data_IF_374476903588
#
_entry.id   IF_374476903588
#
_cell.length_a   1.000
_cell.length_b   1.000
_cell.length_c   1.000
_cell.angle_alpha   90.00
_cell.angle_beta   90.00
_cell.angle_gamma   90.00
#
_symmetry.space_group_name_H-M   'P 1'
#
loop_
_entity.id
_entity.type
_entity.pdbx_description
1 polymer ?
#
# COMPACT_ATOMS: atom_id res chain seq x y z
N UNK A 1 -24.18 -55.13 32.73
CA UNK A 1 -23.33 -54.28 32.42
C UNK A 1 -23.11 -52.99 31.88
N UNK A 2 -22.83 -52.28 32.63
CA UNK A 2 -22.69 -50.47 32.19
C UNK A 2 -21.70 -50.16 31.10
N UNK A 3 -22.78 -48.75 30.31
CA UNK A 3 -21.95 -47.56 30.26
C UNK A 3 -21.11 -47.24 29.35
N UNK A 4 -22.02 -46.19 27.97
CA UNK A 4 -21.64 -44.55 28.15
C UNK A 4 -20.87 -44.72 26.88
N UNK A 5 -20.38 -43.30 26.41
CA UNK A 5 -19.65 -42.14 25.51
C UNK A 5 -18.51 -43.04 24.62
N UNK A 6 -18.48 -41.90 23.27
CA UNK A 6 -18.84 -40.79 23.05
C UNK A 6 -17.66 -40.31 22.07
N UNK A 7 -17.84 -39.40 20.54
CA UNK A 7 -16.97 -38.46 20.07
C UNK A 7 -15.54 -38.52 19.95
N UNK A 8 -15.65 -38.55 18.38
CA UNK A 8 -14.52 -37.53 18.06
C UNK A 8 -14.48 -37.51 16.13
N UNK A 9 -15.30 -36.55 15.56
CA UNK A 9 -15.10 -36.02 14.17
C UNK A 9 -14.15 -34.61 14.80
N UNK A 10 -12.95 -34.84 14.09
CA UNK A 10 -12.12 -33.69 13.79
C UNK A 10 -12.81 -32.89 12.42
N UNK A 11 -13.16 -31.55 12.99
CA UNK A 11 -13.26 -30.32 11.88
C UNK A 11 -11.63 -30.03 12.06
N UNK A 12 -11.09 -29.92 10.96
CA UNK A 12 -9.47 -29.30 10.60
C UNK A 12 -9.36 -28.35 9.63
N UNK A 13 -10.04 -26.83 9.51
CA UNK A 13 -9.83 -26.02 8.81
C UNK A 13 -8.94 -25.42 9.07
N UNK A 14 -7.86 -25.06 8.08
CA UNK A 14 -6.64 -24.46 7.82
C UNK A 14 -7.18 -22.79 8.24
N UNK A 15 -6.35 -21.94 8.52
CA UNK A 15 -6.42 -20.35 9.12
C UNK A 15 -5.14 -20.04 8.63
N UNK A 16 -5.34 -18.68 8.22
CA UNK A 16 -4.56 -17.21 7.91
C UNK A 16 -4.69 -16.20 9.07
N UNK A 17 -3.61 -16.39 9.83
CA UNK A 17 -3.86 -15.47 11.25
C UNK A 17 -3.55 -14.33 11.08
N UNK A 18 -4.54 -13.30 11.22
CA UNK A 18 -4.17 -11.81 11.35
C UNK A 18 -3.20 -11.77 12.32
N UNK A 19 -2.37 -10.66 12.10
CA UNK A 19 -1.23 -9.79 13.04
C UNK A 19 -2.33 -9.74 14.43
N UNK A 20 -1.54 -10.50 15.26
CA UNK A 20 -1.78 -10.14 16.66
C UNK A 20 -1.23 -8.56 17.03
N UNK A 21 -1.82 -7.51 16.97
CA UNK A 21 -1.04 -6.49 18.02
C UNK A 21 -1.67 -6.96 19.59
N UNK A 22 0.34 -6.81 19.74
CA UNK A 22 0.20 -6.35 21.25
C UNK A 22 -0.35 -5.23 21.90
N UNK A 23 -0.90 -5.57 22.39
CA UNK A 23 -2.21 -4.50 23.47
C UNK A 23 -1.61 -4.33 24.91
N UNK A 24 -1.10 -3.65 25.37
CA UNK A 24 0.17 -3.52 26.77
C UNK A 24 -0.57 -1.94 27.07
N UNK A 25 -1.99 -2.65 27.90
CA UNK A 25 -2.85 -1.98 28.82
C UNK A 25 -3.65 -2.21 29.49
N UNK A 26 -2.86 -2.05 30.78
CA UNK A 26 -2.97 -3.24 32.11
C UNK A 26 -4.56 -2.49 32.92
N UNK A 27 -5.44 -2.99 33.63
CA UNK A 27 -6.67 -3.07 33.84
C UNK A 27 -6.89 -2.03 34.97
N UNK A 28 -7.75 -1.33 35.06
CA UNK A 28 -8.58 -1.93 36.27
C UNK A 28 -9.78 -0.82 36.20
N UNK A 29 -10.98 -1.83 37.16
CA UNK A 29 -12.41 -1.28 37.05
C UNK A 29 -12.74 -0.37 38.26
N UNK A 30 -13.48 0.43 37.79
CA UNK A 30 -14.62 1.17 38.55
C UNK A 30 -14.49 2.07 39.85
N UNK A 31 -14.99 3.03 39.75
CA UNK A 31 -16.41 3.37 40.66
C UNK A 31 -17.22 4.84 40.14
N UNK A 32 -18.17 4.68 39.92
CA UNK A 32 -19.36 5.81 39.61
C UNK A 32 -18.91 7.19 40.77
N UNK A 33 -19.90 8.53 39.89
CA UNK A 33 -20.18 9.99 40.77
C UNK A 33 -19.14 10.81 41.20
N UNK A 34 -19.18 11.85 41.30
CA UNK A 34 -20.40 12.40 41.46
C UNK A 34 -20.02 14.49 40.46
N UNK A 35 -21.13 14.93 39.72
CA UNK A 35 -20.85 16.52 39.26
C UNK A 35 -21.40 17.28 41.00
N UNK A 36 -20.01 17.79 41.16
CA UNK A 36 -20.63 19.52 41.99
C UNK A 36 -19.49 20.44 41.56
N UNK A 37 -20.79 21.82 41.54
CA UNK A 37 -20.17 22.98 41.40
C UNK A 37 -19.05 23.88 42.21
N UNK A 38 -17.76 24.29 41.65
CA UNK A 38 -17.85 25.35 42.19
C UNK A 38 -17.09 26.55 41.32
N UNK A 39 -17.11 27.97 41.23
CA UNK A 39 -16.46 28.99 40.41
C UNK A 39 -15.85 29.40 41.73
N UNK A 40 -14.26 30.30 41.63
CA UNK A 40 -14.36 31.51 42.06
C UNK A 40 -13.29 32.38 40.51
N UNK A 41 -13.35 33.79 41.05
CA UNK A 41 -13.14 34.63 40.11
C UNK A 41 -11.83 35.16 40.50
N UNK A 42 -11.08 35.60 39.43
CA UNK A 42 -10.44 37.00 39.67
C UNK A 42 -8.75 37.26 40.51
N UNK A 43 -7.79 37.50 39.72
CA UNK A 43 -6.88 38.13 40.47
C UNK A 43 -5.52 38.10 39.80
N UNK A 44 -4.97 39.30 38.79
CA UNK A 44 -3.94 39.34 38.28
C UNK A 44 -2.57 39.24 38.95
N UNK A 45 -1.35 39.36 38.33
CA UNK A 45 -0.27 40.01 37.87
C UNK A 45 0.70 39.21 39.49
N UNK A 46 2.28 38.77 39.47
CA UNK A 46 3.32 39.79 38.51
C UNK A 46 4.42 38.31 38.69
N UNK A 47 5.30 38.27 37.74
CA UNK A 47 6.79 37.60 38.34
C UNK A 47 7.37 38.03 39.11
N UNK A 48 7.99 37.11 40.42
CA UNK A 48 8.87 37.29 41.77
C UNK A 48 10.01 36.11 41.25
N UNK A 49 11.11 36.37 40.62
CA UNK A 49 12.30 35.48 40.60
C UNK A 49 12.91 35.44 41.93
N UNK A 50 12.62 34.17 43.02
CA UNK A 50 13.94 33.94 44.24
C UNK A 50 14.52 33.13 43.91
N UNK A 51 15.82 32.90 43.41
CA UNK A 51 16.84 31.87 43.50
C UNK A 51 17.62 31.45 44.66
N UNK A 52 17.24 30.52 45.83
CA UNK A 52 17.55 30.30 46.35
C UNK A 52 18.28 28.69 46.16
N UNK A 53 19.32 28.53 46.29
CA UNK A 53 20.58 26.83 45.94
C UNK A 53 20.47 26.03 47.15
N UNK A 54 20.19 24.98 46.84
CA UNK A 54 21.09 24.53 47.50
C UNK A 54 21.29 23.17 46.85
N UNK A 55 22.95 22.43 46.59
CA UNK A 55 23.12 21.70 45.95
C UNK A 55 23.13 20.09 46.35
N UNK A 56 22.45 19.47 45.77
CA UNK A 56 23.55 17.67 46.09
C UNK A 56 23.13 16.95 44.80
N UNK A 57 24.35 17.12 43.69
CA UNK A 57 24.73 15.35 42.94
C UNK A 57 23.84 15.03 42.52
N UNK A 58 23.57 15.96 40.69
CA UNK A 58 22.90 14.86 40.14
C UNK A 58 23.88 15.25 38.70
N UNK A 59 24.02 13.94 38.03
CA UNK A 59 24.75 14.01 36.52
C UNK A 59 24.06 15.32 35.36
N UNK A 60 25.52 15.46 34.61
CA UNK A 60 25.10 16.57 34.02
C UNK A 60 23.83 16.30 32.62
N UNK A 61 22.63 17.35 33.49
CA UNK A 61 21.75 16.83 31.65
C UNK A 61 22.22 17.46 30.55
N UNK A 62 22.42 16.20 29.68
CA UNK A 62 23.01 16.41 28.19
C UNK A 62 21.22 17.23 27.71
N UNK A 63 22.23 18.33 26.75
CA UNK A 63 21.20 19.37 25.90
C UNK A 63 20.61 18.35 25.14
N UNK A 64 19.83 18.97 24.87
CA UNK A 64 18.49 18.39 23.45
C UNK A 64 19.38 18.29 22.63
N UNK A 65 19.60 16.82 21.83
CA UNK A 65 20.61 16.63 20.47
C UNK A 65 19.84 17.36 19.29
N UNK A 66 20.57 17.88 18.98
CA UNK A 66 20.48 18.80 17.65
C UNK A 66 19.99 17.30 16.59
N UNK A 67 19.19 17.46 15.67
CA UNK A 67 18.63 16.87 14.58
C UNK A 67 20.00 16.73 13.92
N UNK A 68 20.70 15.26 13.64
CA UNK A 68 21.51 14.63 12.94
C UNK A 68 20.58 14.08 11.54
N UNK A 69 20.64 15.65 10.44
CA UNK A 69 20.79 15.32 8.95
C UNK A 69 21.01 13.79 8.61
N UNK A 70 20.07 13.07 7.56
CA UNK A 70 20.57 11.36 7.07
C UNK A 70 21.88 12.29 6.32
N UNK A 71 23.47 11.57 6.46
CA UNK A 71 24.19 11.83 5.66
C UNK A 71 23.87 10.91 4.05
N UNK A 72 24.10 11.36 3.23
CA UNK A 72 23.50 10.66 1.97
C UNK A 72 24.69 10.08 2.20
N UNK A 73 24.84 8.90 1.32
CA UNK A 73 26.29 8.27 0.82
C UNK A 73 25.89 7.00 0.07
N UNK A 74 25.91 7.87 -0.91
CA UNK A 74 25.88 7.19 -2.39
C UNK A 74 26.41 8.36 -3.50
N UNK A 75 27.64 7.20 -4.31
CA UNK A 75 28.47 7.96 -5.01
C UNK A 75 27.67 8.79 -6.67
N UNK A 76 27.99 10.08 -6.86
CA UNK A 76 27.65 10.54 -8.14
C UNK A 76 26.86 10.02 -8.99
N UNK A 77 25.42 10.23 -8.98
CA UNK A 77 25.04 10.22 -10.71
C UNK A 77 24.86 11.85 -10.33
N UNK A 78 25.59 12.18 -11.85
CA UNK A 78 25.39 13.58 -12.13
C UNK A 78 23.93 13.88 -12.90
N UNK A 79 23.28 15.03 -12.27
CA UNK A 79 22.05 14.80 -12.21
C UNK A 79 22.19 16.36 -13.28
N UNK A 80 21.93 16.63 -14.67
CA UNK A 80 21.90 17.04 -15.37
C UNK A 80 21.15 18.43 -15.17
N UNK A 81 21.24 19.12 -14.17
CA UNK A 81 20.50 20.06 -13.33
C UNK A 81 20.58 21.73 -14.24
N UNK A 82 19.73 21.68 -15.55
CA UNK A 82 19.99 22.90 -15.91
C UNK A 82 19.51 24.47 -14.85
N UNK A 83 20.53 25.07 -14.76
CA UNK A 83 20.11 26.51 -14.10
C UNK A 83 19.74 27.06 -15.28
N UNK A 84 18.16 27.33 -14.39
CA UNK A 84 17.40 29.00 -14.59
C UNK A 84 16.39 29.09 -13.44
N UNK A 85 16.88 29.97 -12.64
CA UNK A 85 16.65 30.46 -11.89
C UNK A 85 15.06 30.02 -11.10
N UNK A 86 14.56 29.07 -10.51
CA UNK A 86 13.32 28.78 -9.82
C UNK A 86 13.54 29.70 -8.31
N UNK A 87 12.65 30.59 -7.38
CA UNK A 87 12.98 30.91 -5.75
C UNK A 87 13.49 29.89 -5.12
N UNK A 88 14.12 30.33 -4.51
CA UNK A 88 15.07 29.41 -3.51
C UNK A 88 14.07 28.78 -2.84
N UNK A 89 12.95 29.54 -2.44
CA UNK A 89 12.18 29.27 -1.41
C UNK A 89 11.07 27.70 -2.42
N UNK A 90 11.15 28.53 -3.69
CA UNK A 90 10.48 26.95 -4.54
C UNK A 90 11.09 26.06 -4.81
N UNK A 91 12.27 25.93 -4.93
CA UNK A 91 13.01 24.67 -4.62
C UNK A 91 13.27 24.01 -2.94
N UNK A 92 13.62 24.81 -1.57
CA UNK A 92 13.09 24.15 -0.59
C UNK A 92 11.55 23.57 -0.18
N UNK A 93 10.50 24.00 -1.27
CA UNK A 93 9.14 23.79 -0.23
C UNK A 93 8.63 22.23 -1.41
N UNK A 94 9.84 21.92 -2.30
CA UNK A 94 9.45 20.35 -3.06
C UNK A 94 10.21 19.14 -2.05
N UNK A 95 11.15 19.57 -0.72
CA UNK A 95 11.61 18.88 -0.09
C UNK A 95 9.99 19.40 1.61
N UNK A 96 9.37 19.43 1.52
CA UNK A 96 8.26 19.31 2.34
C UNK A 96 7.29 18.17 2.05
N UNK A 97 6.75 17.69 3.07
CA UNK A 97 5.78 16.82 2.99
C UNK A 97 4.21 17.36 2.62
N UNK A 98 3.21 17.35 2.22
CA UNK A 98 2.14 17.60 2.05
C UNK A 98 1.33 18.00 2.43
N UNK A 99 1.77 17.80 4.66
CA UNK A 99 1.09 18.40 5.66
C UNK A 99 1.24 19.94 5.47
N UNK A 100 3.02 19.82 5.57
CA UNK A 100 3.90 20.78 5.88
C UNK A 100 3.61 21.84 4.73
N UNK A 101 3.82 21.68 3.41
CA UNK A 101 2.94 22.43 2.31
C UNK A 101 1.83 22.53 2.44
N UNK A 102 0.49 22.17 3.19
CA UNK A 102 -0.50 22.96 3.47
C UNK A 102 -0.52 23.88 4.97
N UNK A 103 0.21 23.43 5.42
CA UNK A 103 0.77 24.43 6.21
C UNK A 103 1.34 25.89 6.11
N UNK A 104 2.54 26.03 5.82
CA UNK A 104 3.24 26.63 4.70
C UNK A 104 2.42 27.44 3.91
N UNK A 105 1.45 27.44 3.49
CA UNK A 105 0.79 27.45 2.11
C UNK A 105 -0.21 28.58 3.67
N UNK A 106 -0.49 28.18 4.62
CA UNK A 106 -1.94 28.54 5.56
C UNK A 106 -0.78 29.90 5.97
N UNK A 107 0.66 29.90 6.06
CA UNK A 107 1.74 31.24 7.05
C UNK A 107 0.78 32.51 6.03
N UNK A 108 0.88 32.84 5.41
CA UNK A 108 0.97 34.06 4.14
C UNK A 108 0.34 34.07 3.02
N UNK A 109 -0.04 35.00 1.74
CA UNK A 109 -0.16 35.17 1.16
C UNK A 109 1.16 34.44 -0.22
N UNK A 110 1.98 34.87 0.10
CA UNK A 110 3.29 34.87 -0.88
C UNK A 110 3.91 33.46 -0.50
N UNK A 111 3.60 32.93 0.48
CA UNK A 111 4.21 31.30 0.60
C UNK A 111 3.08 30.60 0.31
N UNK A 112 1.55 30.86 0.05
CA UNK A 112 0.46 30.34 -0.29
C UNK A 112 0.57 29.69 -2.11
N UNK A 113 1.45 31.03 -2.72
CA UNK A 113 1.83 31.19 -3.84
C UNK A 113 2.71 30.15 -4.62
N UNK A 114 3.77 30.11 -3.58
CA UNK A 114 4.85 29.06 -3.85
C UNK A 114 4.42 27.44 -3.45
N UNK A 115 3.64 27.57 -2.46
CA UNK A 115 3.44 25.81 -1.93
C UNK A 115 1.71 25.59 -2.72
N UNK A 116 1.58 26.35 -3.57
CA UNK A 116 0.64 25.99 -4.29
C UNK A 116 0.72 26.07 -6.36
N UNK A 117 2.24 26.21 -5.89
CA UNK A 117 2.57 26.03 -7.35
C UNK A 117 2.80 24.29 -8.08
N UNK A 118 2.02 23.73 -9.18
CA UNK A 118 1.97 22.36 -9.44
C UNK A 118 3.34 21.91 -9.62
N UNK A 119 4.24 22.37 -9.94
CA UNK A 119 5.66 22.20 -9.89
C UNK A 119 5.97 21.25 -8.65
N UNK A 120 6.02 22.02 -7.37
CA UNK A 120 6.07 21.61 -5.53
C UNK A 120 5.69 20.40 -5.48
N UNK A 121 4.18 20.26 -6.12
CA UNK A 121 3.58 18.98 -5.76
C UNK A 121 3.51 18.09 -6.52
N UNK A 122 4.26 18.22 -8.35
CA UNK A 122 4.66 17.10 -8.90
C UNK A 122 5.93 16.69 -8.07
N UNK A 123 7.07 17.31 -8.08
CA UNK A 123 7.99 16.71 -6.71
C UNK A 123 7.52 16.45 -5.44
N UNK A 124 6.73 16.65 -4.99
CA UNK A 124 6.65 15.85 -3.47
C UNK A 124 5.73 14.87 -3.87
N UNK A 125 5.17 14.49 -5.07
CA UNK A 125 4.29 13.20 -4.95
C UNK A 125 5.41 12.70 -5.72
N UNK A 126 6.20 12.38 -6.70
CA UNK A 126 6.88 11.70 -7.12
C UNK A 126 8.19 11.03 -6.33
N UNK A 127 8.92 12.17 -4.75
CA UNK A 127 9.40 11.78 -4.12
C UNK A 127 8.44 10.86 -2.91
N UNK A 128 7.40 10.94 -2.89
CA UNK A 128 6.23 10.41 -1.69
C UNK A 128 6.50 9.24 -2.09
N UNK A 129 5.69 8.73 -3.28
CA UNK A 129 6.06 7.80 -4.23
C UNK A 129 7.17 6.96 -4.53
N UNK A 130 8.19 7.61 -3.97
CA UNK A 130 9.40 6.53 -4.77
C UNK A 130 9.81 6.82 -6.21
N UNK A 131 9.00 7.28 -7.39
CA UNK A 131 9.22 6.57 -8.30
C UNK A 131 10.20 7.67 -8.85
N UNK A 132 10.90 7.74 -9.85
CA UNK A 132 11.86 8.08 -10.92
C UNK A 132 11.16 9.08 -11.72
N UNK A 133 10.43 8.93 -12.58
CA UNK A 133 9.83 9.59 -13.79
C UNK A 133 8.35 10.08 -13.52
N UNK A 134 8.38 11.42 -14.02
CA UNK A 134 7.46 12.02 -14.59
C UNK A 134 6.72 11.39 -15.68
N UNK A 135 5.20 11.29 -15.64
CA UNK A 135 4.62 10.80 -16.45
C UNK A 135 3.46 12.00 -17.22
N UNK A 136 3.00 12.38 -18.22
CA UNK A 136 1.91 12.90 -18.80
C UNK A 136 0.70 12.52 -17.88
N UNK A 137 0.28 13.95 -17.04
CA UNK A 137 -0.89 13.30 -15.96
C UNK A 137 -1.54 14.77 -16.72
N UNK A 138 -3.54 14.36 -16.66
CA UNK A 138 -4.44 14.78 -17.34
C UNK A 138 -5.01 15.69 -16.28
N UNK A 139 -4.32 16.08 -14.80
CA UNK A 139 -4.72 16.62 -13.96
C UNK A 139 -3.66 17.19 -13.14
N UNK A 140 -4.08 18.19 -12.21
CA UNK A 140 -2.89 18.97 -11.71
C UNK A 140 -2.25 18.04 -10.20
N UNK A 141 -1.34 18.30 -10.32
CA UNK A 141 -0.57 17.31 -8.88
C UNK A 141 -0.72 17.47 -8.05
N UNK A 142 -1.17 18.90 -7.31
CA UNK A 142 -1.83 18.87 -5.99
C UNK A 142 -3.28 18.22 -6.36
N UNK A 143 -4.10 17.79 -7.12
CA UNK A 143 -4.94 16.98 -7.10
C UNK A 143 -4.84 15.27 -6.99
N UNK A 144 -3.56 15.25 -7.85
CA UNK A 144 -3.13 13.79 -7.66
C UNK A 144 -2.81 13.10 -6.90
N UNK A 145 -1.60 14.25 -6.16
CA UNK A 145 -0.96 13.81 -4.59
C UNK A 145 -2.33 14.33 -3.53
N UNK A 146 -3.57 14.89 -3.49
CA UNK A 146 -4.57 14.71 -2.70
C UNK A 146 -4.94 13.57 -2.40
N UNK A 147 -5.22 12.58 -3.47
CA UNK A 147 -6.33 11.85 -3.87
C UNK A 147 -5.04 9.97 -3.77
N UNK A 148 -4.15 10.17 -3.75
CA UNK A 148 -3.01 9.21 -3.45
C UNK A 148 -2.89 9.20 -2.27
N UNK A 149 -3.05 10.30 -1.48
CA UNK A 149 -2.63 10.01 -0.02
C UNK A 149 -3.44 10.35 1.04
N UNK A 150 -5.01 10.50 0.46
CA UNK A 150 -6.35 10.88 1.02
C UNK A 150 -6.76 9.86 1.74
N UNK A 151 -6.74 8.37 1.35
CA UNK A 151 -7.21 7.49 1.63
C UNK A 151 -8.52 7.35 0.53
N UNK A 152 -8.89 7.84 -0.28
CA UNK A 152 -9.99 6.98 -1.47
C UNK A 152 -9.84 6.15 -2.05
N UNK A 153 -8.44 5.73 -2.75
CA UNK A 153 -8.05 4.54 -2.96
C UNK A 153 -8.29 3.33 -2.02
N UNK A 154 -8.72 3.26 -0.95
CA UNK A 154 -8.83 1.76 -0.21
C UNK A 154 -9.81 0.97 -0.70
N UNK A 155 -9.80 -0.32 -0.14
CA UNK A 155 -10.66 -1.17 -0.63
C UNK A 155 -12.20 -1.13 0.35
N UNK A 156 -11.46 -0.62 1.30
CA UNK A 156 -12.41 -0.21 2.67
C UNK A 156 -13.34 0.39 2.23
N UNK A 157 -13.01 1.71 1.30
CA UNK A 157 -14.14 2.71 1.02
C UNK A 157 -15.46 2.30 0.10
N UNK A 158 -15.02 1.03 -1.14
CA UNK A 158 -16.04 0.49 -2.03
C UNK A 158 -16.63 -0.73 -1.26
N UNK A 159 -16.17 -1.61 -0.26
CA UNK A 159 -16.70 -2.88 0.05
C UNK A 159 -16.17 -2.88 1.62
N UNK A 160 -16.75 -2.05 2.44
CA UNK A 160 -16.43 -2.33 3.80
C UNK A 160 -16.47 -3.34 4.78
N UNK A 161 -17.42 -3.94 4.26
CA UNK A 161 -18.31 -5.28 5.06
C UNK A 161 -17.38 -6.54 4.67
N UNK A 162 -16.62 -6.38 3.75
CA UNK A 162 -15.84 -7.61 3.31
C UNK A 162 -14.07 -7.57 3.39
N UNK A 163 -13.67 -6.27 4.56
CA UNK A 163 -12.43 -5.73 4.06
C UNK A 163 -12.38 -6.65 5.58
N UNK A 164 -10.89 -6.65 5.72
CA UNK A 164 -10.43 -7.10 7.20
C UNK A 164 -9.22 -5.87 7.44
N UNK A 165 -8.46 -6.03 6.34
CA UNK A 165 -6.71 -5.64 6.44
C UNK A 165 -6.85 -4.59 5.36
N UNK A 166 -6.02 -3.69 5.01
CA UNK A 166 -4.53 -3.72 3.78
C UNK A 166 -3.39 -3.21 4.42
N UNK A 167 -2.63 -2.80 3.54
CA UNK A 167 -1.10 -2.80 3.41
C UNK A 167 -1.12 -1.68 1.79
N UNK A 168 -0.31 -0.38 1.84
CA UNK A 168 -0.16 0.17 0.95
C UNK A 168 1.72 -0.33 0.48
N UNK A 169 1.66 -0.72 -0.53
CA UNK A 169 3.00 -1.23 -1.18
C UNK A 169 3.87 -0.72 -1.38
N UNK A 170 3.28 0.43 -2.09
CA UNK A 170 3.90 1.68 -2.74
C UNK A 170 3.35 2.23 -4.06
N UNK A 171 4.42 2.58 -4.79
CA UNK A 171 3.69 2.87 -6.26
C UNK A 171 4.98 2.55 -7.46
N UNK A 172 4.65 2.21 -8.78
CA UNK A 172 5.90 1.56 -9.90
C UNK A 172 5.11 2.59 -11.03
N UNK A 173 6.01 2.06 -12.07
CA UNK A 173 5.43 2.76 -13.14
C UNK A 173 5.28 1.46 -14.54
N UNK A 174 4.08 1.75 -15.00
CA UNK A 174 3.87 1.07 -16.44
C UNK A 174 3.98 2.29 -17.71
N UNK A 175 4.88 2.01 -18.02
CA UNK A 175 5.57 2.63 -19.45
C UNK A 175 5.13 2.23 -20.92
N UNK A 176 5.08 0.52 -20.55
CA UNK A 176 4.42 -0.11 -22.04
C UNK A 176 2.75 0.10 -21.94
N UNK A 177 2.17 -0.13 -23.13
CA UNK A 177 0.76 -0.76 -22.93
C UNK A 177 0.48 -2.02 -22.89
N UNK A 178 1.56 -2.82 -22.32
CA UNK A 178 1.35 -3.70 -22.06
C UNK A 178 2.04 -5.16 -20.66
N UNK A 179 0.94 -5.19 -19.67
CA UNK A 179 1.78 -5.89 -18.88
C UNK A 179 1.63 -7.59 -18.82
N UNK A 180 2.45 -8.09 -17.91
CA UNK A 180 2.72 -9.74 -17.63
C UNK A 180 2.15 -9.64 -16.20
N UNK A 181 1.24 -10.63 -16.07
CA UNK A 181 0.67 -11.01 -15.12
C UNK A 181 0.75 -12.76 -14.42
N UNK A 182 1.37 -12.66 -13.60
CA UNK A 182 1.73 -13.99 -12.72
C UNK A 182 1.19 -14.80 -11.40
N UNK A 183 0.90 -15.36 -11.20
CA UNK A 183 0.33 -15.80 -9.90
C UNK A 183 1.59 -16.87 -9.32
N UNK A 184 2.97 -17.16 -10.24
CA UNK A 184 3.63 -17.77 -9.80
C UNK A 184 5.18 -17.26 -9.48
N UNK A 185 5.84 -17.01 -9.17
CA UNK A 185 7.29 -16.14 -9.13
C UNK A 185 8.50 -17.37 -9.34
N UNK A 186 7.78 -18.63 -9.08
CA UNK A 186 9.08 -20.13 -8.92
C UNK A 186 9.88 -20.61 -10.02
N UNK A 187 10.81 -20.41 -10.80
CA UNK A 187 11.98 -20.51 -11.68
C UNK A 187 11.63 -19.37 -12.71
N UNK A 188 12.18 -20.10 -13.72
CA UNK A 188 11.85 -19.04 -14.97
C UNK A 188 10.61 -18.90 -15.29
N UNK A 189 10.28 -17.18 -15.24
CA UNK A 189 9.20 -16.95 -15.98
C UNK A 189 8.88 -16.95 -17.54
N UNK A 190 8.38 -18.33 -17.65
CA UNK A 190 7.67 -18.59 -18.92
C UNK A 190 6.70 -17.22 -19.37
N UNK A 191 7.06 -16.32 -20.15
CA UNK A 191 5.62 -15.29 -20.54
C UNK A 191 5.29 -16.05 -21.67
N UNK A 192 3.73 -16.10 -21.77
CA UNK A 192 2.55 -16.90 -22.87
C UNK A 192 3.18 -15.47 -23.79
N UNK A 193 3.31 -16.52 -25.12
CA UNK A 193 3.76 -16.10 -26.22
C UNK A 193 2.24 -15.83 -27.58
N UNK A 194 1.31 -17.07 -27.48
CA UNK A 194 0.29 -16.63 -28.05
C UNK A 194 -1.08 -17.26 -27.00
N UNK A 195 -2.38 -17.11 -27.83
CA UNK A 195 -3.48 -17.62 -27.11
C UNK A 195 -4.22 -16.83 -26.08
N UNK A 196 -5.80 -17.35 -25.94
CA UNK A 196 -6.79 -15.98 -25.34
C UNK A 196 -6.05 -16.34 -23.89
N UNK A 197 -6.46 -14.94 -23.37
CA UNK A 197 -6.17 -15.09 -21.43
C UNK A 197 -6.57 -16.55 -21.04
N UNK A 198 -7.35 -16.89 -21.29
CA UNK A 198 -7.71 -17.99 -20.78
C UNK A 198 -7.18 -19.41 -20.48
N UNK A 199 -6.55 -19.26 -22.33
CA UNK A 199 -5.84 -20.52 -22.44
C UNK A 199 -4.26 -20.40 -21.61
N UNK A 200 -4.19 -18.99 -22.00
CA UNK A 200 -2.58 -18.56 -20.99
C UNK A 200 -2.56 -19.04 -19.71
N UNK A 201 -3.64 -18.23 -19.05
CA UNK A 201 -3.89 -18.70 -17.94
C UNK A 201 -4.05 -20.28 -17.02
N UNK A 202 -5.05 -20.89 -18.06
CA UNK A 202 -4.99 -22.15 -18.45
C UNK A 202 -3.76 -23.18 -17.96
N UNK A 203 -2.96 -22.70 -19.24
CA UNK A 203 -1.77 -23.51 -19.09
C UNK A 203 -0.34 -23.18 -18.22
N UNK A 204 -0.87 -21.82 -17.96
CA UNK A 204 0.67 -21.65 -16.93
C UNK A 204 0.27 -20.63 -15.99
N UNK A 205 -0.80 -20.18 -15.42
CA UNK A 205 -1.01 -18.98 -14.11
C UNK A 205 -0.49 -17.75 -14.53
N UNK A 206 -0.50 -17.48 -15.79
CA UNK A 206 0.20 -16.23 -16.36
C UNK A 206 -0.12 -15.57 -17.29
N UNK A 207 -0.61 -14.68 -17.85
CA UNK A 207 -1.19 -13.66 -18.83
C UNK A 207 -0.29 -12.29 -19.48
N UNK A 208 -0.60 -12.11 -20.51
CA UNK A 208 -0.66 -10.50 -21.10
C UNK A 208 -2.01 -10.15 -21.25
N UNK A 209 -1.58 -8.82 -20.64
CA UNK A 209 -2.43 -8.39 -21.02
C UNK A 209 -2.12 -6.38 -21.30
N UNK A 210 -3.70 -5.97 -22.70
CA UNK A 210 -3.03 -5.12 -23.17
C UNK A 210 -3.61 -3.92 -22.62
N UNK A 211 -3.53 -2.50 -23.52
CA UNK A 211 -4.33 -1.56 -23.81
C UNK A 211 -3.78 -0.58 -22.04
N UNK A 212 -3.18 -1.11 -21.18
CA UNK A 212 -2.82 -0.32 -20.24
C UNK A 212 -2.61 1.11 -20.40
N UNK A 213 -3.06 1.83 -19.69
CA UNK A 213 -2.42 3.49 -19.44
C UNK A 213 -1.53 3.34 -18.94
N UNK A 214 -0.44 3.87 -19.51
CA UNK A 214 0.72 4.38 -19.35
C UNK A 214 0.84 5.35 -18.08
N UNK A 215 1.79 5.31 -17.15
CA UNK A 215 2.20 6.05 -15.73
C UNK A 215 2.19 5.65 -14.89
N UNK A 216 1.94 6.45 -13.65
CA UNK A 216 2.63 6.31 -12.12
C UNK A 216 0.79 5.04 -11.74
N UNK A 217 1.33 3.88 -11.26
CA UNK A 217 0.45 3.00 -10.78
C UNK A 217 0.83 2.71 -9.13
N UNK A 218 -0.55 2.70 -8.45
CA UNK A 218 -0.40 2.76 -7.06
C UNK A 218 -0.94 0.90 -6.61
N UNK A 219 -0.30 0.56 -5.62
CA UNK A 219 0.07 -1.39 -5.37
C UNK A 219 -0.65 -1.09 -3.64
N UNK A 220 -1.49 -1.92 -3.68
CA UNK A 220 -2.47 -2.10 -2.18
C UNK A 220 -2.27 -3.94 -2.32
N UNK A 221 -1.87 -3.91 -1.23
CA UNK A 221 -2.61 -6.00 -0.82
C UNK A 221 -3.75 -5.47 0.15
N UNK A 222 -4.39 -5.89 -0.31
CA UNK A 222 -6.07 -6.27 0.77
C UNK A 222 -6.12 -7.51 1.05
N UNK A 223 -6.47 -7.59 2.57
CA UNK A 223 -6.98 -9.11 2.76
C UNK A 223 -8.85 -8.85 3.30
N UNK A 224 -9.05 -9.72 2.85
CA UNK A 224 -10.31 -9.97 2.59
C UNK A 224 -10.99 -11.42 3.23
N UNK A 225 -12.98 -10.95 3.60
CA UNK A 225 -13.50 -11.98 4.22
C UNK A 225 -13.72 -13.01 3.02
N UNK A 226 -14.15 -14.23 3.05
CA UNK A 226 -14.14 -15.68 2.03
C UNK A 226 -15.56 -14.91 1.08
N UNK A 227 -15.59 -14.69 0.00
CA UNK A 227 -16.92 -14.36 -0.85
C UNK A 227 -17.55 -15.55 -0.53
N UNK A 228 -17.00 -16.80 -0.30
CA UNK A 228 -18.51 -17.94 -0.98
C UNK A 228 -19.09 -18.06 0.51
N UNK A 229 -18.67 -17.82 1.64
CA UNK A 229 -19.87 -18.10 2.66
C UNK A 229 -20.41 -16.94 3.34
N UNK A 230 -19.33 -15.42 3.38
CA UNK A 230 -19.73 -14.08 3.93
C UNK A 230 -20.39 -14.25 5.48
N UNK A 231 -20.02 -15.34 5.96
CA UNK A 231 -19.95 -15.01 7.39
C UNK A 231 -18.70 -14.72 8.35
N UNK A 232 -19.24 -13.79 8.97
CA UNK A 232 -18.59 -13.40 10.01
C UNK A 232 -17.54 -14.81 10.84
N UNK A 233 -18.03 -15.67 10.80
CA UNK A 233 -17.27 -16.84 11.80
C UNK A 233 -16.81 -18.02 10.71
N UNK A 234 -16.79 -17.32 9.06
CA UNK A 234 -15.73 -18.27 8.48
C UNK A 234 -14.40 -17.66 8.19
N UNK A 235 -13.32 -18.73 8.48
CA UNK A 235 -12.31 -18.60 9.18
C UNK A 235 -11.30 -18.30 7.48
N UNK A 236 -12.09 -18.82 5.92
CA UNK A 236 -11.60 -18.19 5.23
C UNK A 236 -10.93 -17.04 4.74
N UNK A 237 -9.47 -16.68 4.52
CA UNK A 237 -9.88 -14.99 3.66
C UNK A 237 -9.31 -15.28 2.37
N UNK A 238 -9.53 -14.01 1.55
CA UNK A 238 -9.12 -13.96 0.38
C UNK A 238 -7.92 -12.82 0.51
N UNK A 239 -6.86 -12.90 -0.60
CA UNK A 239 -5.66 -11.96 -0.53
C UNK A 239 -5.68 -11.07 -1.84
N UNK A 240 -5.83 -9.99 -2.14
CA UNK A 240 -5.82 -9.61 -3.46
C UNK A 240 -4.96 -8.15 -3.82
N UNK A 241 -3.97 -8.38 -4.33
CA UNK A 241 -3.23 -7.29 -5.28
C UNK A 241 -3.88 -6.72 -6.17
N UNK A 242 -4.11 -5.33 -5.33
CA UNK A 242 -4.97 -4.28 -6.24
C UNK A 242 -3.93 -3.20 -7.08
N UNK A 243 -3.90 -2.77 -7.92
CA UNK A 243 -2.60 -1.90 -8.50
C UNK A 243 -3.32 -1.05 -9.39
N UNK A 244 -3.68 0.31 -9.48
CA UNK A 244 -4.60 1.63 -10.17
C UNK A 244 -3.82 2.90 -10.21
N UNK A 245 -3.87 3.07 -11.65
CA UNK A 245 -3.72 4.46 -12.20
C UNK A 245 -3.71 5.40 -11.44
N UNK A 246 -2.68 6.27 -10.67
CA UNK A 246 -2.94 7.32 -10.17
C UNK A 246 -3.77 8.33 -10.39
N UNK A 247 -4.44 8.25 -11.26
CA UNK A 247 -5.61 9.24 -12.12
C UNK A 247 -6.65 8.60 -11.76
N UNK A 248 -6.80 7.24 -11.76
CA UNK A 248 -8.38 6.79 -11.37
C UNK A 248 -8.79 7.35 -9.99
N UNK A 249 -8.45 7.68 -9.13
CA UNK A 249 -8.61 8.26 -7.98
C UNK A 249 -9.80 9.70 -8.43
N UNK A 250 -9.47 10.33 -9.28
CA UNK A 250 -9.96 11.54 -9.55
C UNK A 250 -11.10 11.68 -10.52
N UNK A 251 -11.31 10.04 -10.86
CA UNK A 251 -12.33 9.75 -11.77
C UNK A 251 -14.32 10.09 -11.10
N UNK A 252 -15.07 10.62 -11.66
CA UNK A 252 -16.17 10.23 -11.03
C UNK A 252 -16.84 9.19 -10.70
N UNK A 253 -16.25 8.27 -11.30
CA UNK A 253 -16.95 7.11 -11.69
C UNK A 253 -16.39 6.48 -10.97
N UNK A 254 -15.67 6.32 -10.30
CA UNK A 254 -14.71 5.63 -9.45
C UNK A 254 -15.30 5.91 -8.39
N UNK A 255 -15.42 6.96 -7.97
CA UNK A 255 -15.19 7.65 -6.39
C UNK A 255 -17.14 7.09 -6.51
N UNK A 256 -17.83 7.12 -7.06
CA UNK A 256 -19.50 7.02 -6.96
C UNK A 256 -19.64 5.58 -6.98
N UNK A 257 -18.44 4.76 -7.10
CA UNK A 257 -18.71 3.48 -6.94
C UNK A 257 -19.05 2.84 -8.13
N UNK A 258 -19.86 3.45 -9.73
CA UNK A 258 -20.47 3.33 -11.05
C UNK A 258 -19.41 2.12 -12.20
N UNK A 259 -17.91 2.64 -11.81
CA UNK A 259 -17.08 1.39 -12.40
C UNK A 259 -17.07 0.38 -11.51
N UNK A 260 -16.95 -1.06 -12.46
CA UNK A 260 -16.94 -2.26 -12.08
C UNK A 260 -15.51 -2.93 -12.17
N UNK A 261 -15.01 -3.96 -11.78
CA UNK A 261 -14.13 -4.80 -12.07
C UNK A 261 -14.36 -6.03 -13.34
N UNK A 262 -13.87 -6.38 -14.38
CA UNK A 262 -14.18 -7.34 -14.92
C UNK A 262 -13.68 -8.90 -14.69
N UNK A 263 -14.05 -10.08 -14.98
CA UNK A 263 -13.06 -10.82 -14.71
C UNK A 263 -12.45 -11.26 -16.30
N UNK A 264 -11.04 -11.28 -16.03
CA UNK A 264 -10.84 -11.79 -17.29
C UNK A 264 -10.37 -13.23 -17.29
N UNK A 265 -10.55 -13.87 -16.33
CA UNK A 265 -9.70 -14.98 -15.82
C UNK A 265 -9.97 -15.75 -14.79
N UNK A 266 -9.40 -16.91 -14.60
CA UNK A 266 -9.27 -17.81 -13.56
C UNK A 266 -8.18 -19.03 -13.74
N UNK A 267 -7.50 -19.35 -12.52
CA UNK A 267 -6.54 -20.12 -12.42
C UNK A 267 -6.56 -21.14 -11.21
N UNK A 268 -7.33 -22.33 -11.44
CA UNK A 268 -7.36 -23.12 -10.19
C UNK A 268 -6.03 -24.39 -10.02
N UNK A 269 -5.48 -24.32 -8.81
CA UNK A 269 -4.01 -24.96 -8.36
C UNK A 269 -4.93 -25.84 -7.17
N UNK A 270 -5.47 -26.94 -7.76
CA UNK A 270 -6.36 -28.30 -7.05
C UNK A 270 -5.31 -29.01 -6.32
N UNK A 271 -4.13 -28.11 -5.66
CA UNK A 271 -3.41 -29.30 -4.80
C UNK A 271 -3.16 -28.29 -3.80
N UNK A 272 -2.24 -28.56 -2.25
CA UNK A 272 -1.85 -28.12 -1.77
C UNK A 272 -0.52 -26.92 -1.92
N UNK A 273 -0.82 -25.84 -1.85
CA UNK A 273 0.22 -24.93 -2.29
C UNK A 273 0.86 -24.34 -1.19
N UNK A 274 2.31 -24.35 -1.69
CA UNK A 274 3.18 -23.55 -0.40
C UNK A 274 3.08 -22.15 -0.08
N UNK A 275 2.45 -21.18 -1.27
CA UNK A 275 2.61 -20.10 -1.37
C UNK A 275 1.20 -19.73 -2.07
N UNK A 276 0.51 -18.40 -1.50
CA UNK A 276 0.02 -17.06 -2.58
C UNK A 276 0.67 -16.25 -3.17
N UNK A 277 0.72 -16.23 -4.46
CA UNK A 277 1.83 -15.37 -5.08
C UNK A 277 1.29 -14.11 -6.09
N UNK A 278 1.59 -13.08 -6.33
CA UNK A 278 0.88 -12.33 -7.41
C UNK A 278 2.00 -11.32 -7.66
N UNK A 279 1.86 -11.34 -9.31
CA UNK A 279 2.95 -10.26 -9.54
C UNK A 279 2.72 -9.40 -10.98
N UNK A 280 2.98 -8.32 -11.21
CA UNK A 280 2.61 -7.47 -12.24
C UNK A 280 3.56 -6.94 -12.71
N UNK A 281 4.36 -7.47 -13.93
CA UNK A 281 5.08 -6.33 -14.63
C UNK A 281 4.93 -5.80 -15.55
N UNK A 282 5.67 -4.42 -15.97
CA UNK A 282 5.94 -4.11 -17.30
C UNK A 282 6.39 -5.16 -18.12
N UNK A 283 5.86 -5.67 -19.42
CA UNK A 283 6.92 -6.72 -20.24
C UNK A 283 7.75 -6.06 -20.79
N UNK A 284 8.02 -4.66 -21.44
CA UNK A 284 9.24 -3.99 -21.49
C UNK A 284 10.50 -3.59 -20.51
N UNK A 285 10.39 -3.94 -19.18
CA UNK A 285 11.27 -3.67 -18.22
C UNK A 285 11.27 -5.62 -17.76
N UNK A 286 10.41 -6.08 -18.05
CA UNK A 286 10.89 -7.74 -17.57
C UNK A 286 11.84 -8.41 -17.08
N UNK A 287 12.95 -8.33 -18.27
CA UNK A 287 14.40 -8.69 -18.75
C UNK A 287 15.12 -7.87 -18.06
N UNK A 288 14.85 -6.60 -17.36
CA UNK A 288 15.97 -5.82 -17.12
C UNK A 288 16.28 -5.83 -15.70
N UNK A 289 17.25 -5.41 -15.10
CA UNK A 289 17.93 -5.58 -14.03
C UNK A 289 17.06 -4.56 -12.82
N UNK A 290 16.10 -4.13 -13.58
CA UNK A 290 15.41 -3.04 -12.34
C UNK A 290 14.29 -4.31 -11.76
N UNK A 291 14.22 -5.29 -12.78
CA UNK A 291 13.05 -6.24 -12.14
C UNK A 291 13.72 -7.79 -11.49
N UNK A 292 15.17 -7.48 -11.73
CA UNK A 292 15.59 -8.76 -11.24
C UNK A 292 15.43 -9.34 -9.34
N UNK A 293 15.23 -8.21 -8.34
CA UNK A 293 15.27 -7.77 -7.34
C UNK A 293 13.80 -8.83 -6.91
N UNK A 294 12.40 -8.29 -7.69
CA UNK A 294 11.14 -9.38 -7.81
C UNK A 294 11.53 -11.25 -7.82
N UNK A 295 12.53 -11.16 -8.88
CA UNK A 295 12.66 -12.74 -9.17
C UNK A 295 13.38 -13.62 -8.22
N UNK A 296 14.15 -12.97 -7.60
CA UNK A 296 15.26 -13.16 -6.30
C UNK A 296 14.42 -13.50 -4.92
N UNK A 297 13.36 -14.90 -4.81
CA UNK A 297 12.31 -14.29 -4.52
C UNK A 297 12.97 -14.34 -2.07
N UNK A 298 14.12 -15.24 -2.43
CA UNK A 298 15.18 -15.63 -1.11
C UNK A 298 15.71 -14.15 -0.49
N UNK A 299 15.55 -13.70 -1.45
CA UNK A 299 15.66 -11.95 -0.86
C UNK A 299 14.97 -11.16 0.03
N UNK A 300 13.52 -11.25 -0.43
CA UNK A 300 12.45 -10.20 0.48
C UNK A 300 11.05 -11.59 0.92
N UNK A 301 11.48 -12.67 0.32
CA UNK A 301 10.10 -13.44 1.31
C UNK A 301 10.38 -13.85 2.52
N UNK A 302 9.80 -14.37 3.40
CA UNK A 302 9.94 -14.69 4.88
C UNK A 302 9.74 -15.85 5.13
N UNK A 303 10.58 -16.05 6.06
CA UNK A 303 10.89 -17.55 6.38
C UNK A 303 10.09 -18.59 5.95
N UNK A 304 10.05 -20.31 6.63
CA UNK A 304 8.92 -21.06 5.56
C UNK A 304 7.97 -21.03 6.51
N UNK A 305 8.00 -20.54 7.64
CA UNK A 305 7.09 -20.50 9.07
C UNK A 305 6.34 -19.08 9.07
N UNK A 306 6.85 -18.29 7.96
CA UNK A 306 6.20 -17.03 8.27
C UNK A 306 5.30 -17.03 7.36
N UNK A 307 3.54 -16.74 7.91
CA UNK A 307 2.68 -16.91 7.73
C UNK A 307 2.43 -15.03 7.17
N UNK A 308 3.13 -13.89 7.32
CA UNK A 308 2.75 -13.14 7.30
C UNK A 308 2.81 -12.44 5.73
N UNK A 309 2.54 -11.55 5.26
CA UNK A 309 2.21 -11.17 3.31
C UNK A 309 3.71 -10.21 3.52
N UNK A 310 4.46 -10.53 2.43
CA UNK A 310 5.83 -9.78 2.22
C UNK A 310 5.40 -9.53 0.56
N UNK A 311 6.24 -8.68 0.10
CA UNK A 311 5.66 -7.65 -1.10
C UNK A 311 7.13 -7.09 -1.47
N UNK A 312 7.31 -6.50 -3.09
CA UNK A 312 8.46 -6.26 -3.42
C UNK A 312 7.78 -5.35 -4.64
N UNK A 313 8.19 -3.92 -4.21
CA UNK A 313 8.21 -3.03 -5.59
C UNK A 313 9.53 -2.62 -5.90
N UNK A 314 9.52 -3.05 -7.82
CA UNK A 314 10.65 -2.39 -8.42
C UNK A 314 9.93 -1.47 -9.03
N UNK A 315 10.63 -0.32 -10.07
CA UNK A 315 10.25 0.59 -10.35
C UNK A 315 8.93 0.45 -11.68
N UNK A 316 9.63 -0.78 -12.52
CA UNK A 316 8.48 -1.23 -13.40
C UNK A 316 7.60 -2.05 -12.91
N UNK A 317 7.39 -3.19 -11.33
CA UNK A 317 6.72 -4.14 -11.48
C UNK A 317 6.44 -4.05 -10.04
N UNK A 318 5.60 -4.84 -9.38
CA UNK A 318 5.04 -5.21 -7.93
C UNK A 318 5.22 -6.83 -7.75
N UNK A 319 5.08 -7.04 -6.53
CA UNK A 319 5.14 -8.92 -6.04
C UNK A 319 4.51 -8.70 -4.95
N UNK A 320 3.94 -9.59 -4.80
CA UNK A 320 3.06 -10.41 -3.26
C UNK A 320 3.61 -11.53 -3.00
N UNK A 321 4.14 -12.23 -1.94
CA UNK A 321 3.79 -13.89 -1.52
C UNK A 321 3.75 -13.73 -0.37
N UNK A 322 3.12 -14.75 0.13
CA UNK A 322 2.19 -15.37 1.43
C UNK A 322 2.41 -16.56 1.23
N UNK A 323 3.48 -17.16 2.64
CA UNK A 323 3.36 -18.66 2.88
C UNK A 323 2.08 -19.13 3.25
N UNK A 324 1.67 -20.42 2.82
CA UNK A 324 0.15 -20.93 3.40
C UNK A 324 0.45 -21.96 4.32
N UNK A 325 -0.23 -22.53 4.95
CA UNK A 325 -0.64 -23.69 5.71
C UNK A 325 -0.68 -24.99 4.82
N UNK A 326 -1.19 -25.96 5.12
CA UNK A 326 -1.39 -27.09 4.23
C UNK A 326 -2.91 -26.60 3.45
N UNK A 327 -2.99 -26.85 2.38
CA UNK A 327 -4.51 -26.62 1.95
C UNK A 327 -4.98 -27.74 0.87
N UNK A 328 -5.87 -27.36 0.29
CA UNK A 328 -6.49 -28.12 -0.58
C UNK A 328 -6.69 -27.21 -2.20
N UNK A 329 -6.11 -26.61 -2.25
CA UNK A 329 -5.73 -25.39 -2.95
C UNK A 329 -5.70 -24.27 -3.18
N UNK A 330 -5.66 -23.55 -4.16
CA UNK A 330 -5.74 -22.06 -4.47
C UNK A 330 -6.73 -21.76 -5.59
N UNK A 331 -7.87 -20.73 -5.80
CA UNK A 331 -8.23 -20.08 -6.70
C UNK A 331 -7.71 -18.40 -7.11
N UNK A 332 -7.04 -18.52 -8.04
CA UNK A 332 -6.80 -17.25 -8.66
C UNK A 332 -7.16 -16.98 -9.59
N UNK A 333 -7.76 -15.53 -9.32
CA UNK A 333 -8.66 -14.75 -10.38
C UNK A 333 -7.89 -13.35 -10.80
N UNK A 334 -8.05 -13.24 -12.08
CA UNK A 334 -7.40 -11.52 -12.69
C UNK A 334 -8.53 -10.67 -12.87
N UNK A 335 -8.77 -9.70 -12.81
CA UNK A 335 -9.55 -8.64 -13.22
C UNK A 335 -9.53 -7.75 -13.49
N UNK A 336 -9.62 -6.40 -14.30
CA UNK A 336 -9.38 -4.98 -14.68
C UNK A 336 -10.62 -4.49 -15.01
N UNK A 337 -10.27 -3.10 -15.10
CA UNK A 337 -11.02 -1.95 -15.08
C UNK A 337 -10.45 -1.63 -16.14
N UNK A 338 -11.74 -0.49 -17.03
CA UNK A 338 -11.18 0.03 -17.93
C UNK A 338 -11.82 1.30 -17.75
N UNK A 339 -10.59 2.31 -18.26
CA UNK A 339 -12.22 3.67 -18.22
C UNK A 339 -13.14 3.89 -19.76
N UNK A 340 -14.04 4.02 -18.83
CA UNK A 340 -15.28 3.67 -19.67
C UNK A 340 -15.44 2.16 -21.29
N UNK A 341 -16.02 1.89 -21.99
CA UNK A 341 -15.94 0.50 -22.94
C UNK A 341 -14.93 0.50 -23.65
N UNK A 342 -14.40 1.11 -23.73
CA UNK A 342 -12.96 1.12 -24.99
C UNK A 342 -12.08 1.73 -24.55
N UNK A 343 -11.89 2.48 -23.18
CA UNK A 343 -10.83 2.85 -22.54
C UNK A 343 -9.70 1.93 -22.07
N UNK A 344 -8.34 2.79 -21.87
CA UNK A 344 -7.47 1.78 -21.35
C UNK A 344 -7.77 1.29 -20.11
N UNK A 345 -6.87 0.25 -19.62
CA UNK A 345 -7.04 -0.58 -18.51
C UNK A 345 -6.19 0.43 -17.38
N UNK A 346 -7.09 0.81 -16.31
CA UNK A 346 -6.98 1.79 -15.46
C UNK A 346 -6.79 0.83 -13.95
N UNK A 347 -7.28 -0.07 -13.99
CA UNK A 347 -7.17 -0.60 -12.42
C UNK A 347 -6.80 -2.53 -13.15
N UNK A 348 -5.77 -3.26 -12.27
CA UNK A 348 -5.77 -4.68 -12.18
C UNK A 348 -5.57 -5.96 -11.07
N UNK A 349 -6.19 -6.54 -10.77
CA UNK A 349 -6.76 -6.77 -9.47
C UNK A 349 -6.56 -8.48 -9.61
N UNK A 350 -5.21 -9.00 -8.84
CA UNK A 350 -5.22 -10.25 -8.83
C UNK A 350 -5.75 -11.11 -7.19
N UNK A 351 -6.74 -12.21 -7.60
CA UNK A 351 -7.58 -12.18 -6.04
C UNK A 351 -6.89 -13.67 -5.74
N UNK A 352 -6.38 -13.95 -5.05
CA UNK A 352 -6.23 -15.66 -4.54
C UNK A 352 -7.14 -15.66 -3.38
N UNK A 353 -7.88 -17.16 -3.38
CA UNK A 353 -8.76 -17.34 -2.52
C UNK A 353 -8.06 -19.41 -2.31
N UNK A 354 -8.11 -19.16 -0.78
CA UNK A 354 -8.17 -21.12 -1.03
C UNK A 354 -9.35 -21.58 -1.01
N UNK A 355 -9.12 -22.80 -1.49
CA UNK A 355 -10.43 -23.60 -1.83
C UNK A 355 -10.63 -24.57 -0.67
#
# INVERSE_FOLDING_TARGET
MNTRSGDAEGDIRGKMIAPVRDGNGGQKRKLVQSNDIQRDEDGGAKRRIIQSSDQKNGKILRGIHGCVSPRCSAPTYQSRFSWYEQDIWTYITRFLDGKSLVKLGATNKWFYKIAMEDTVWRFACLRDLQVPETFPVSSTWIKIYASAFDGSHSYLFHQKEKHIDWMRLGAFVLDSRTSFLTESLSGRLKVPTEGTIEQMLQSSGSCLINDIKSGIWIADLQLLRCPLCDLSTCDGTMQTLDVRHIELFLSEGYKDGSWDYNLIGSHKLEKDASAACGAIFDLKHLKKSSSSGILNLKSWTGEADDSQPKAVIAPHAVAVHTRLQQNEGILVKYHTMKAGTDGDIVSIRISQQLL
#
